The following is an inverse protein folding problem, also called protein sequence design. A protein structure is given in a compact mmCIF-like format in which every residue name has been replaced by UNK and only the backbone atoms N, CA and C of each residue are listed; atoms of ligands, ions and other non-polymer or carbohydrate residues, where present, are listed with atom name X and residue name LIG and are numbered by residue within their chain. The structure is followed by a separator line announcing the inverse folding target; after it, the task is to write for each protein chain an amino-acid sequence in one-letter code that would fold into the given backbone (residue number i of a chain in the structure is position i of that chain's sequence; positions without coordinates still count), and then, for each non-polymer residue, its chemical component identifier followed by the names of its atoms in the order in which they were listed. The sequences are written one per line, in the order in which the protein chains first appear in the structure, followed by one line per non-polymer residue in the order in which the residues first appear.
data_IF_394908457736
#
_entry.id   IF_394908457736
#
_cell.length_a   1.000
_cell.length_b   1.000
_cell.length_c   1.000
_cell.angle_alpha   90.00
_cell.angle_beta   90.00
_cell.angle_gamma   90.00
#
_symmetry.space_group_name_H-M   'P 1'
#
loop_
_entity.id
_entity.type
_entity.pdbx_description
1 polymer ?
#
# COMPACT_ATOMS: atom_id res chain seq x y z
N UNK A 1 14.21 -1.44 -19.43
CA UNK A 1 13.75 -1.01 -18.22
C UNK A 1 12.13 -0.83 -18.33
N UNK A 2 11.80 -2.66 -18.45
CA UNK A 2 10.63 -2.77 -19.03
C UNK A 2 9.16 -2.64 -18.16
N UNK A 3 8.10 -1.75 -18.49
CA UNK A 3 7.07 -1.21 -18.13
C UNK A 3 6.12 -2.30 -18.12
N UNK A 4 5.92 -3.01 -19.07
CA UNK A 4 5.52 -4.61 -19.28
C UNK A 4 5.78 -5.07 -17.84
N UNK A 5 6.84 -5.04 -17.34
CA UNK A 5 7.00 -5.83 -16.07
C UNK A 5 6.40 -5.48 -15.15
N UNK A 6 6.18 -4.01 -14.80
CA UNK A 6 5.48 -3.28 -13.69
C UNK A 6 3.56 -3.78 -13.99
N UNK A 7 3.58 -3.33 -15.14
CA UNK A 7 1.57 -4.18 -15.20
C UNK A 7 1.65 -5.70 -14.86
N UNK A 8 2.36 -5.86 -15.26
CA UNK A 8 2.18 -7.22 -14.72
C UNK A 8 2.35 -7.81 -13.43
N UNK A 9 3.09 -7.28 -12.36
CA UNK A 9 3.35 -7.24 -11.10
C UNK A 9 1.90 -6.74 -10.34
N UNK A 10 1.82 -5.64 -10.75
CA UNK A 10 0.46 -4.70 -10.00
C UNK A 10 -0.90 -5.38 -10.19
N UNK A 11 -0.77 -6.25 -11.65
CA UNK A 11 -2.24 -7.03 -11.79
C UNK A 11 -2.34 -7.95 -11.22
N UNK A 12 -1.22 -8.81 -10.77
CA UNK A 12 -0.73 -9.67 -9.84
C UNK A 12 -1.67 -9.43 -8.16
N UNK A 13 -1.10 -8.35 -7.25
CA UNK A 13 -1.14 -7.53 -6.22
C UNK A 13 -3.03 -7.28 -6.03
N UNK A 14 -3.62 -6.46 -7.58
CA UNK A 14 -4.76 -6.30 -7.52
C UNK A 14 -5.98 -7.78 -8.11
N UNK A 15 -5.45 -8.70 -7.92
CA UNK A 15 -6.14 -9.77 -8.02
C UNK A 15 -6.08 -10.77 -6.95
N UNK A 16 -4.46 -10.26 -5.97
CA UNK A 16 -4.80 -10.62 -4.40
C UNK A 16 -3.96 -11.82 -4.54
N UNK A 17 -3.61 -12.38 -5.70
CA UNK A 17 -2.38 -13.50 -5.84
C UNK A 17 -1.55 -13.53 -5.33
N UNK A 18 -0.52 -12.53 -4.70
CA UNK A 18 0.36 -12.44 -3.87
C UNK A 18 0.58 -11.18 -3.20
N UNK A 19 0.41 -11.17 -1.77
CA UNK A 19 0.80 -10.22 -1.25
C UNK A 19 2.13 -9.51 -1.58
N UNK A 20 1.65 -7.89 -1.55
CA UNK A 20 3.59 -6.94 -1.98
C UNK A 20 4.19 -7.25 -0.54
N UNK A 21 5.25 -7.74 -0.77
CA UNK A 21 5.90 -7.28 0.70
C UNK A 21 6.48 -6.26 1.46
N UNK A 22 6.80 -5.69 2.40
CA UNK A 22 6.20 -5.02 3.50
C UNK A 22 6.88 -3.96 2.78
N UNK A 23 8.22 -4.37 2.22
CA UNK A 23 9.27 -2.90 1.79
C UNK A 23 8.33 -2.23 0.23
N UNK A 24 7.83 -3.16 -0.12
CA UNK A 24 6.63 -2.48 -1.42
C UNK A 24 5.17 -1.85 -0.78
N UNK A 25 5.07 -1.93 0.30
CA UNK A 25 3.93 -1.25 1.26
C UNK A 25 4.78 -0.29 1.89
N UNK A 26 5.38 -0.06 1.93
CA UNK A 26 6.21 1.02 2.63
C UNK A 26 6.50 1.85 1.54
N UNK A 27 7.23 1.60 0.37
CA UNK A 27 7.62 2.56 -0.81
C UNK A 27 5.70 2.87 -1.47
N UNK A 28 4.85 2.17 -1.67
CA UNK A 28 3.31 2.41 -1.69
C UNK A 28 2.99 3.84 -0.34
N UNK A 29 3.19 3.54 0.49
CA UNK A 29 2.89 4.57 1.41
C UNK A 29 3.55 5.93 1.47
N UNK A 30 5.04 5.72 1.07
CA UNK A 30 5.44 7.17 0.45
C UNK A 30 4.89 8.00 -0.34
N UNK A 31 4.55 7.15 -1.81
CA UNK A 31 4.36 7.65 -2.88
C UNK A 31 2.66 8.30 -2.89
N UNK A 32 1.94 7.55 -1.94
CA UNK A 32 0.63 7.53 -1.39
C UNK A 32 0.10 9.12 -0.50
N UNK A 33 1.28 8.84 0.13
CA UNK A 33 1.14 9.83 1.18
C UNK A 33 0.37 9.89 2.08
N UNK A 34 0.04 8.50 2.47
CA UNK A 34 -0.53 7.70 3.67
C UNK A 34 0.13 6.45 4.77
N UNK A 35 -0.19 6.39 5.36
CA UNK A 35 0.49 5.82 6.83
C UNK A 35 0.79 4.35 6.38
N UNK A 36 1.84 3.45 6.10
CA UNK A 36 1.60 1.87 5.96
C UNK A 36 0.66 0.89 6.64
N UNK A 37 0.20 1.37 7.71
CA UNK A 37 -0.68 0.77 8.60
C UNK A 37 -2.25 0.40 8.24
N UNK A 38 -2.35 1.68 7.05
CA UNK A 38 -3.84 1.89 6.23
C UNK A 38 -3.80 0.53 5.36
N UNK A 39 -2.77 -0.19 4.86
CA UNK A 39 -2.55 -1.03 3.60
C UNK A 39 -3.44 -2.44 4.38
N UNK A 40 -2.94 -2.54 5.87
CA UNK A 40 -3.27 -3.52 6.61
C UNK A 40 -4.47 -3.83 7.45
N UNK A 41 -5.44 -2.24 7.32
CA UNK A 41 -6.13 -1.97 8.09
C UNK A 41 -7.75 -2.43 7.62
N UNK A 42 -8.90 -3.57 7.61
CA UNK A 42 -9.74 -3.68 7.10
C UNK A 42 -11.18 -3.32 7.74
N UNK A 43 -11.33 -2.63 8.71
CA UNK A 43 -11.86 -2.01 9.45
C UNK A 43 -12.34 -0.45 8.87
N UNK A 44 -13.21 -0.01 8.39
CA UNK A 44 -13.00 1.00 7.61
C UNK A 44 -13.10 2.84 8.88
N UNK A 45 -13.55 2.56 10.36
CA UNK A 45 -13.38 3.30 11.44
C UNK A 45 -11.86 3.65 11.71
N UNK A 46 -11.21 2.35 11.99
CA UNK A 46 -9.84 2.41 12.72
C UNK A 46 -9.07 2.95 11.04
N UNK A 47 -9.60 2.71 9.68
CA UNK A 47 -8.48 3.18 8.59
C UNK A 47 -8.72 4.55 8.86
N UNK A 48 -9.94 5.50 9.00
CA UNK A 48 -10.23 6.27 8.78
C UNK A 48 -8.96 7.14 10.09
N UNK A 49 -9.11 6.52 11.48
CA UNK A 49 -8.08 6.91 12.60
C UNK A 49 -6.32 7.51 11.83
N UNK A 50 -6.43 5.52 11.44
CA UNK A 50 -5.21 5.66 10.72
C UNK A 50 -4.94 6.95 9.72
N UNK A 51 -5.65 6.80 8.69
CA UNK A 51 -5.42 8.24 7.63
C UNK A 51 -5.03 9.58 8.20
N UNK A 52 -5.75 9.77 9.62
CA UNK A 52 -5.45 11.05 10.03
C UNK A 52 -4.35 11.31 11.04
N UNK A 53 -3.63 9.82 11.12
CA UNK A 53 -2.25 9.73 11.87
C UNK A 53 -1.37 10.37 10.57
N UNK A 54 -1.04 11.96 11.42
CA UNK A 54 0.05 12.37 10.77
C UNK A 54 1.07 12.00 11.68
N UNK A 55 1.94 10.77 11.15
CA UNK A 55 3.60 10.76 11.42
C UNK A 55 4.52 12.10 11.37
N UNK A 56 4.09 12.44 12.36
CA UNK A 56 5.35 14.10 12.22
C UNK A 56 6.75 13.61 12.47
N UNK A 57 6.92 13.35 11.34
CA UNK A 57 8.78 13.23 10.74
C UNK A 57 8.97 14.30 9.65
#
# INVERSE_FOLDING_TARGET
MDRFAASARMNQYERGVHSPDFKTVIALSQVLGVPTAYFYCIEEELASVIMDWKASC
#
